data_IF_961086079549
#
_entry.id   IF_961086079549
#
_cell.length_a   1.000
_cell.length_b   1.000
_cell.length_c   1.000
_cell.angle_alpha   90.00
_cell.angle_beta   90.00
_cell.angle_gamma   90.00
#
_symmetry.space_group_name_H-M   'P 1'
#
loop_
_entity.id
_entity.type
_entity.pdbx_description
1 polymer ?
#
# COMPACT_ATOMS: atom_id res chain seq x y z
N UNK A 1 -11.11 -15.59 9.77
CA UNK A 1 -9.96 -14.66 9.19
C UNK A 1 -8.89 -14.46 8.21
N UNK A 2 -9.52 -13.31 7.29
CA UNK A 2 -8.96 -13.63 6.16
C UNK A 2 -8.14 -12.43 5.65
N UNK A 3 -7.73 -11.78 6.27
CA UNK A 3 -7.49 -9.97 5.90
C UNK A 3 -6.24 -9.46 6.76
N UNK A 4 -5.50 -10.25 7.79
CA UNK A 4 -4.71 -9.99 9.10
C UNK A 4 -2.99 -10.86 7.95
N UNK A 5 -3.45 -12.09 7.37
CA UNK A 5 -2.67 -13.01 6.44
C UNK A 5 -1.39 -11.83 5.77
N UNK A 6 -0.03 -11.34 5.91
CA UNK A 6 0.18 -10.48 4.44
C UNK A 6 0.50 -11.21 3.12
N UNK A 7 0.27 -12.37 2.82
CA UNK A 7 -0.21 -12.75 1.46
C UNK A 7 -1.39 -12.17 1.01
N UNK A 8 -2.80 -12.35 2.25
CA UNK A 8 -3.86 -11.59 1.65
C UNK A 8 -4.08 -10.75 0.83
N UNK A 9 -3.31 -9.61 1.84
CA UNK A 9 -3.05 -7.93 1.62
C UNK A 9 -2.43 -7.71 0.72
N UNK A 10 -1.53 -8.39 0.63
CA UNK A 10 -0.76 -7.91 -0.70
C UNK A 10 -1.59 -8.02 -2.14
N UNK A 11 -2.39 -9.27 -2.19
CA UNK A 11 -3.65 -9.82 -3.20
C UNK A 11 -4.45 -8.54 -3.52
N UNK A 12 -4.84 -7.59 -2.46
CA UNK A 12 -6.03 -6.31 -2.52
C UNK A 12 -5.21 -5.34 -2.46
N UNK A 13 -3.77 -5.31 -2.13
CA UNK A 13 -3.16 -4.04 -2.35
C UNK A 13 -2.58 -3.78 -3.57
N UNK A 14 -3.20 -2.29 -4.23
CA UNK A 14 -3.07 -1.82 -5.60
C UNK A 14 -4.28 -1.38 -5.51
N UNK A 15 -4.08 -0.22 -7.20
CA UNK A 15 -5.49 0.45 -8.04
C UNK A 15 -5.68 -1.16 -8.67
N UNK A 16 -7.06 -1.24 -8.80
CA UNK A 16 -7.66 -2.67 -9.22
C UNK A 16 -7.56 -2.29 -10.66
N UNK A 17 -6.69 -3.39 -11.88
CA UNK A 17 -6.13 -2.92 -13.01
C UNK A 17 -4.62 -2.44 -13.40
N UNK A 18 -4.10 -2.42 -11.66
CA UNK A 18 -2.53 -2.38 -11.92
C UNK A 18 -1.60 -3.17 -11.23
N UNK A 19 -0.49 -3.72 -12.48
CA UNK A 19 0.59 -4.57 -12.03
C UNK A 19 0.86 -3.64 -10.84
N UNK A 20 1.17 -4.06 -9.36
CA UNK A 20 1.91 -4.24 -8.55
C UNK A 20 3.27 -5.06 -7.95
N UNK A 21 4.22 -4.91 -7.69
CA UNK A 21 5.23 -5.37 -7.06
C UNK A 21 5.55 -4.94 -5.65
N UNK A 22 5.86 -5.96 -4.93
CA UNK A 22 5.65 -5.66 -3.47
C UNK A 22 6.72 -5.93 -3.08
N UNK A 23 8.01 -5.08 -2.91
CA UNK A 23 9.70 -5.47 -2.58
C UNK A 23 9.63 -5.39 -0.70
N UNK A 24 8.50 -4.77 -0.43
CA UNK A 24 9.06 -5.24 1.09
C UNK A 24 7.83 -5.01 1.57
N UNK A 25 7.09 -5.49 2.60
CA UNK A 25 5.70 -5.41 3.50
C UNK A 25 5.69 -5.68 5.02
N UNK A 26 6.00 -4.52 6.34
CA UNK A 26 6.13 -5.19 7.56
C UNK A 26 4.56 -4.60 7.83
N UNK A 27 3.76 -5.35 8.05
CA UNK A 27 2.22 -5.36 8.08
C UNK A 27 1.91 -5.16 9.92
N UNK A 28 2.40 -4.26 10.21
CA UNK A 28 2.55 -3.66 11.91
C UNK A 28 2.52 -2.35 11.99
N UNK A 29 1.89 -1.60 12.76
CA UNK A 29 2.06 0.10 13.24
C UNK A 29 3.45 0.22 13.70
N UNK A 30 4.03 1.16 12.63
CA UNK A 30 5.67 1.14 12.63
C UNK A 30 6.21 0.65 11.37
N UNK A 31 5.79 -0.52 11.02
CA UNK A 31 6.38 -1.23 10.15
C UNK A 31 6.26 -0.31 8.41
N UNK A 32 7.29 -0.77 8.21
CA UNK A 32 7.60 -0.26 6.63
C UNK A 32 7.34 -0.91 5.69
N UNK A 33 6.81 -0.15 4.08
CA UNK A 33 6.29 -0.63 3.15
C UNK A 33 7.43 -0.41 1.81
N UNK A 34 7.42 -1.20 1.00
CA UNK A 34 7.65 -0.80 -0.27
C UNK A 34 7.21 -1.53 -1.30
N UNK A 35 6.46 -0.60 -2.60
CA UNK A 35 5.85 -1.20 -3.57
C UNK A 35 6.56 -1.12 -5.01
N UNK A 36 6.03 -1.34 -6.05
CA UNK A 36 6.86 -0.20 -7.22
C UNK A 36 5.47 -0.98 -8.24
N UNK A 37 4.80 0.06 -9.05
CA UNK A 37 3.55 0.42 -9.72
C UNK A 37 4.47 -0.03 -11.26
N UNK A 38 4.03 -0.93 -11.70
CA UNK A 38 4.09 -0.98 -12.67
C UNK A 38 3.24 -0.95 -13.67
N UNK A 39 3.47 0.00 -14.91
CA UNK A 39 2.48 0.88 -15.99
C UNK A 39 2.49 -0.52 -17.07
N UNK A 40 1.71 0.07 -18.05
CA UNK A 40 1.45 -1.04 -18.99
C UNK A 40 2.80 -0.42 -20.24
N UNK A 41 3.44 0.67 -19.98
CA UNK A 41 4.20 1.17 -21.09
C UNK A 41 5.32 0.86 -20.56
N UNK A 42 5.59 -0.08 -19.35
CA UNK A 42 7.09 -0.37 -18.70
C UNK A 42 7.91 0.90 -17.72
N UNK A 43 6.87 1.40 -17.46
CA UNK A 43 7.53 2.89 -16.55
C UNK A 43 7.26 1.88 -14.84
N UNK A 44 7.88 2.14 -14.35
CA UNK A 44 8.01 1.96 -12.51
C UNK A 44 8.00 3.29 -11.80
N UNK A 45 7.29 3.24 -10.76
CA UNK A 45 6.86 4.23 -10.08
C UNK A 45 7.26 3.28 -8.50
N UNK A 46 7.95 3.55 -8.02
CA UNK A 46 8.44 2.94 -6.75
C UNK A 46 8.00 4.33 -5.65
N UNK A 47 7.11 3.41 -4.40
CA UNK A 47 6.81 4.03 -3.66
C UNK A 47 6.74 3.60 -2.54
N UNK A 48 7.10 4.15 -0.95
CA UNK A 48 7.66 3.56 -0.13
C UNK A 48 6.67 3.95 1.31
N UNK A 49 6.70 3.62 2.35
CA UNK A 49 6.28 4.22 3.44
C UNK A 49 5.89 3.39 4.95
N UNK A 50 5.24 4.35 6.02
CA UNK A 50 5.38 3.81 6.69
C UNK A 50 3.79 3.49 7.47
N UNK A 51 3.51 1.91 8.35
CA UNK A 51 2.06 1.96 8.52
C UNK A 51 1.91 2.91 10.11
N UNK A 52 0.81 3.82 10.29
CA UNK A 52 0.93 4.40 11.56
C UNK A 52 -0.23 4.11 12.30
N UNK A 53 -1.25 3.32 11.55
CA UNK A 53 -2.53 3.22 12.29
C UNK A 53 -3.64 1.77 11.24
N UNK A 54 -3.42 0.32 12.12
CA UNK A 54 -4.05 -1.00 11.85
C UNK A 54 -4.57 -0.91 12.62
N UNK A 55 -6.29 -1.01 12.42
CA UNK A 55 -7.53 -1.43 12.90
C UNK A 55 -8.37 -2.70 11.82
N UNK A 56 -7.81 -4.18 12.24
CA UNK A 56 -8.46 -5.03 11.19
C UNK A 56 -9.50 -4.59 11.24
N UNK A 57 -10.24 -5.40 9.55
CA UNK A 57 -11.39 -4.79 8.73
C UNK A 57 -12.21 -3.33 9.35
N UNK A 58 -11.65 -2.84 9.59
CA UNK A 58 -12.34 -1.25 9.91
C UNK A 58 -11.48 0.06 8.72
N UNK A 59 -10.09 0.55 9.48
CA UNK A 59 -9.17 1.43 9.32
C UNK A 59 -7.73 0.96 8.64
N UNK A 60 -7.07 1.51 8.15
CA UNK A 60 -5.88 1.45 7.65
C UNK A 60 -5.38 3.00 7.67
N UNK A 61 -4.10 3.37 8.02
CA UNK A 61 -3.31 4.39 7.83
C UNK A 61 -1.70 4.45 7.89
N UNK A 62 -1.33 5.28 6.95
CA UNK A 62 -0.06 4.71 5.86
C UNK A 62 0.32 6.05 5.88
N UNK A 63 1.50 6.51 5.77
CA UNK A 63 2.92 6.98 5.14
C UNK A 63 2.65 6.54 3.76
N UNK A 64 2.76 7.32 2.43
CA UNK A 64 3.24 6.99 1.35
C UNK A 64 4.03 8.29 0.81
N UNK A 65 5.25 7.94 0.28
CA UNK A 65 6.27 8.83 -0.67
C UNK A 65 6.07 7.96 -1.72
N UNK A 66 5.78 9.28 -3.03
CA UNK A 66 5.87 8.78 -4.35
C UNK A 66 7.15 9.60 -5.04
N UNK A 67 8.19 8.23 -5.04
CA UNK A 67 9.38 9.00 -5.98
C UNK A 67 9.10 8.52 -7.64
N UNK A 68 8.72 10.62 -7.64
CA UNK A 68 8.75 11.03 -8.92
C UNK A 68 10.02 11.14 -10.11
N UNK A 69 11.19 11.27 -9.62
CA UNK A 69 12.73 11.20 -9.98
C UNK A 69 13.28 11.42 -8.86
N UNK A 70 14.88 11.13 -9.09
CA UNK A 70 15.61 11.50 -7.60
C UNK A 70 15.93 12.97 -7.25
N UNK A 71 15.32 13.69 -7.97
CA UNK A 71 15.41 15.01 -7.03
C UNK A 71 13.91 15.32 -6.85
N UNK A 72 12.67 14.69 -7.05
CA UNK A 72 11.37 14.98 -6.97
C UNK A 72 10.52 13.94 -6.20
N UNK A 73 10.36 14.30 -4.99
CA UNK A 73 9.40 13.47 -4.22
C UNK A 73 7.87 13.79 -3.48
N UNK A 74 7.09 13.09 -3.63
CA UNK A 74 5.35 13.74 -2.78
C UNK A 74 5.36 12.38 -1.93
N UNK A 75 4.83 13.49 -0.55
CA UNK A 75 4.79 12.60 0.85
C UNK A 75 2.90 13.05 0.63
N UNK A 76 2.22 11.84 1.22
CA UNK A 76 1.10 11.92 1.49
C UNK A 76 1.08 10.80 2.55
N UNK A 77 -0.53 11.31 3.04
CA UNK A 77 -0.69 10.49 3.85
C UNK A 77 -2.28 9.75 3.13
N UNK A 78 -1.91 8.33 3.50
CA UNK A 78 -3.38 7.51 2.69
C UNK A 78 -4.20 7.14 4.24
N UNK A 79 -5.50 6.84 3.82
CA UNK A 79 -6.49 6.35 5.11
C UNK A 79 -7.30 5.57 4.07
N UNK A 80 -7.29 4.33 4.54
CA UNK A 80 -8.29 3.32 3.95
C UNK A 80 -9.54 3.30 5.41
N UNK A 81 -10.57 3.44 4.81
CA UNK A 81 -11.21 2.90 5.91
C UNK A 81 -12.49 1.51 4.68
N UNK A 82 -12.48 0.71 6.05
CA UNK A 82 -13.16 -0.26 4.69
C UNK A 82 -14.40 -0.76 5.90
N UNK A 83 -15.64 -1.11 4.94
CA UNK A 83 -16.75 -1.09 5.30
C UNK A 83 -17.50 -2.07 4.56
N UNK A 84 -17.86 -3.15 5.86
CA UNK A 84 -18.69 -4.62 5.21
C UNK A 84 -19.72 -4.45 4.92
N UNK A 85 -19.73 -4.63 3.71
CA UNK A 85 -21.12 -4.27 2.58
C UNK A 85 -22.11 -5.04 2.52
N UNK A 86 -22.05 -6.59 3.74
CA UNK A 86 -22.90 -7.13 3.72
C UNK A 86 -22.77 -8.39 2.74
N UNK A 87 -23.27 -9.68 2.98
CA UNK A 87 -23.50 -10.88 1.84
C UNK A 87 -24.80 -10.65 1.02
#
# INVERSE_FOLDING_TARGET
MMWTDPEHVAHWWGPHGMKTRVDGLDLRIGGSWRYVMLMPNGGEYPQSGVFSEIVPSERLVMSAKFEISPAESHDAIMTYQFEDLGD
#
